data_IF_461200107684
#
_entry.id   IF_461200107684
#
_cell.length_a   1.000
_cell.length_b   1.000
_cell.length_c   1.000
_cell.angle_alpha   90.00
_cell.angle_beta   90.00
_cell.angle_gamma   90.00
#
_symmetry.space_group_name_H-M   'P 1'
#
loop_
_entity.id
_entity.type
_entity.pdbx_description
1 polymer ?
#
# COMPACT_ATOMS: atom_id res chain seq x y z
N UNK A 1 14.76 -16.56 -3.40
CA UNK A 1 13.75 -15.85 -4.57
C UNK A 1 13.18 -15.40 -3.83
N UNK A 2 13.07 -14.08 -4.40
CA UNK A 2 12.35 -12.81 -4.11
C UNK A 2 10.61 -13.13 -4.59
N UNK A 3 9.48 -13.51 -3.38
CA UNK A 3 8.29 -13.37 -3.81
C UNK A 3 8.23 -12.02 -4.63
N UNK A 4 6.84 -12.20 -5.21
CA UNK A 4 6.21 -10.75 -4.94
C UNK A 4 4.48 -10.70 -4.64
N UNK A 5 4.30 -10.06 -4.16
CA UNK A 5 2.71 -9.95 -3.68
C UNK A 5 1.83 -9.12 -5.04
N UNK A 6 0.72 -9.38 -5.32
CA UNK A 6 0.20 -8.21 -5.94
C UNK A 6 -1.25 -7.81 -5.40
N UNK A 7 -2.00 -6.95 -5.43
CA UNK A 7 -3.37 -6.67 -5.40
C UNK A 7 -3.86 -5.57 -6.12
N UNK A 8 -5.09 -5.92 -6.47
CA UNK A 8 -5.78 -5.20 -7.52
C UNK A 8 -6.29 -3.79 -6.81
N UNK A 9 -6.73 -2.89 -7.55
CA UNK A 9 -6.95 -1.29 -7.14
C UNK A 9 -8.30 -0.91 -6.75
N UNK A 10 -9.54 -2.14 -7.15
CA UNK A 10 -10.44 -2.38 -6.61
C UNK A 10 -10.41 -3.38 -5.35
N UNK A 11 -9.21 -3.40 -5.21
CA UNK A 11 -9.50 -4.75 -3.75
C UNK A 11 -10.15 -3.75 -2.42
N UNK A 12 -10.89 -4.43 -1.37
CA UNK A 12 -10.85 -3.78 -0.41
C UNK A 12 -10.07 -3.32 0.64
N UNK A 13 -9.14 -4.59 0.90
CA UNK A 13 -8.11 -4.03 1.18
C UNK A 13 -6.60 -3.05 0.94
N UNK A 14 -7.19 -2.88 0.14
CA UNK A 14 -5.49 -2.13 -0.71
C UNK A 14 -4.73 -0.78 -0.22
N UNK A 15 -5.98 0.11 0.50
CA UNK A 15 -4.98 0.92 1.80
C UNK A 15 -4.24 0.29 2.82
N UNK A 16 -4.68 -0.72 3.44
CA UNK A 16 -4.02 -1.90 4.16
C UNK A 16 -2.70 -2.37 3.82
N UNK A 17 -3.16 -3.50 2.63
CA UNK A 17 -1.89 -3.79 1.78
C UNK A 17 -0.67 -2.97 1.42
N UNK A 18 -0.95 -1.60 0.98
CA UNK A 18 0.29 -0.39 0.93
C UNK A 18 0.73 0.18 2.05
N UNK A 19 0.20 0.08 3.00
CA UNK A 19 0.49 0.84 4.18
C UNK A 19 1.35 -0.12 5.14
N UNK A 20 0.58 -1.62 5.03
CA UNK A 20 1.54 -2.69 5.88
C UNK A 20 2.92 -2.66 5.43
N UNK A 21 3.43 -2.34 3.84
CA UNK A 21 5.13 -2.29 3.83
C UNK A 21 5.20 -1.01 4.59
N UNK A 22 5.06 -0.05 4.72
CA UNK A 22 5.58 1.29 4.63
C UNK A 22 6.07 0.87 5.99
N UNK A 23 7.46 1.17 5.91
CA UNK A 23 8.47 0.76 7.21
C UNK A 23 9.14 2.44 7.71
N UNK A 24 9.02 3.26 7.35
CA UNK A 24 9.55 4.77 7.35
C UNK A 24 8.28 5.40 8.45
N UNK A 25 8.67 5.36 9.64
CA UNK A 25 7.55 6.96 10.47
C UNK A 25 7.40 7.98 10.07
N UNK A 26 8.74 8.73 9.73
CA UNK A 26 8.06 9.73 9.08
C UNK A 26 7.44 9.94 7.83
N UNK A 27 7.30 8.96 6.36
CA UNK A 27 6.59 8.82 5.97
C UNK A 27 4.92 9.07 6.67
N UNK A 28 5.04 7.70 7.14
CA UNK A 28 3.31 7.37 8.00
C UNK A 28 2.87 8.69 8.63
N UNK A 29 3.93 9.60 9.32
CA UNK A 29 3.73 10.81 10.21
C UNK A 29 3.03 11.85 8.59
N UNK A 30 3.73 11.50 7.94
CA UNK A 30 3.51 12.80 6.60
C UNK A 30 2.61 12.38 6.06
N UNK A 31 1.68 10.86 6.25
CA UNK A 31 0.97 10.76 5.61
C UNK A 31 -0.72 10.84 6.06
N UNK A 32 -0.50 11.01 7.51
CA UNK A 32 -1.10 11.50 8.91
C UNK A 32 -1.57 12.72 8.16
N UNK A 33 -0.57 13.87 8.84
CA UNK A 33 -0.47 15.06 8.20
C UNK A 33 -1.03 15.72 6.89
N UNK A 34 -0.90 15.53 5.84
CA UNK A 34 -1.41 14.91 4.61
C UNK A 34 -2.30 14.93 3.57
N UNK A 35 -2.85 13.68 4.23
CA UNK A 35 -3.98 13.27 3.53
C UNK A 35 -5.38 13.99 3.65
N UNK A 36 -6.33 13.92 3.34
CA UNK A 36 -7.71 13.97 3.91
C UNK A 36 -8.56 12.63 4.35
N UNK A 37 -8.35 11.49 3.73
CA UNK A 37 -8.74 10.34 3.93
C UNK A 37 -8.39 9.55 5.09
N UNK A 38 -9.63 9.62 5.79
CA UNK A 38 -9.73 8.98 7.49
C UNK A 38 -9.09 7.57 7.45
N UNK A 39 -9.38 6.84 6.28
CA UNK A 39 -8.66 5.02 6.68
C UNK A 39 -7.17 5.54 6.47
N UNK A 40 -6.87 6.25 5.95
CA UNK A 40 -5.18 6.16 5.15
C UNK A 40 -5.02 7.08 6.74
N UNK A 41 -5.51 8.04 7.45
CA UNK A 41 -4.86 8.57 8.41
C UNK A 41 -4.78 7.37 10.00
N UNK A 42 -6.00 6.67 9.55
CA UNK A 42 -6.31 5.49 10.95
C UNK A 42 -5.11 4.93 10.70
N UNK A 43 -5.11 3.80 9.38
CA UNK A 43 -3.77 2.64 9.15
C UNK A 43 -2.26 3.19 9.29
N UNK A 44 -2.48 4.59 9.66
CA UNK A 44 -1.00 5.21 9.36
C UNK A 44 -0.53 5.04 10.94
N UNK A 45 -1.49 5.72 11.63
CA UNK A 45 -1.71 5.62 12.80
C UNK A 45 -1.59 4.30 13.62
N UNK A 46 -2.53 3.22 13.76
CA UNK A 46 -2.36 2.09 13.87
C UNK A 46 -1.19 1.18 13.62
N UNK A 47 0.11 1.77 12.72
CA UNK A 47 0.94 1.39 12.07
C UNK A 47 2.26 1.89 13.16
N UNK A 48 2.05 2.97 13.29
CA UNK A 48 3.10 3.72 14.67
C UNK A 48 2.85 3.09 15.88
N UNK A 49 4.39 3.26 16.40
CA UNK A 49 4.31 2.95 17.36
C UNK A 49 5.16 4.05 18.45
N UNK A 50 4.71 5.08 19.34
CA UNK A 50 5.34 6.32 19.96
C UNK A 50 6.19 5.77 21.42
N UNK A 51 6.76 5.42 21.23
CA UNK A 51 7.70 5.33 23.03
C UNK A 51 8.18 7.16 23.54
N UNK A 52 7.55 7.43 24.30
CA UNK A 52 8.35 8.96 25.29
C UNK A 52 9.63 8.40 25.40
N UNK A 53 10.20 9.94 25.72
CA UNK A 53 11.25 9.64 26.23
C UNK A 53 11.28 9.34 28.05
N UNK A 54 12.53 9.36 28.33
CA UNK A 54 12.61 9.09 29.89
C UNK A 54 13.46 10.63 30.18
N UNK A 55 12.92 10.63 31.28
CA UNK A 55 13.73 11.65 31.95
C UNK A 55 15.49 12.09 31.85
N UNK A 56 15.62 11.08 32.06
CA UNK A 56 16.87 11.04 31.30
C UNK A 56 17.53 11.09 30.10
N UNK A 57 16.98 10.18 28.76
CA UNK A 57 17.30 10.75 27.68
C UNK A 57 16.77 12.12 27.38
N UNK A 58 15.52 12.64 28.04
CA UNK A 58 15.16 14.15 28.04
C UNK A 58 16.55 15.09 27.91
N UNK A 59 16.89 15.13 29.49
CA UNK A 59 18.31 16.28 30.06
C UNK A 59 19.28 15.37 28.93
N UNK A 60 19.84 14.22 28.57
CA UNK A 60 20.81 13.88 27.01
C UNK A 60 21.00 14.48 26.14
N UNK A 61 18.92 14.72 25.49
CA UNK A 61 19.24 15.28 24.50
C UNK A 61 19.07 16.81 24.51
N UNK A 62 18.59 17.61 25.83
CA UNK A 62 19.28 19.02 25.80
C UNK A 62 20.70 19.53 26.04
N UNK A 63 20.98 18.15 26.48
CA UNK A 63 22.73 18.53 26.76
C UNK A 63 23.47 18.74 25.51
N UNK A 64 22.99 17.89 24.28
CA UNK A 64 23.17 17.69 23.08
C UNK A 64 23.44 19.14 22.40
N UNK A 65 21.71 19.57 22.51
CA UNK A 65 21.44 20.64 22.13
C UNK A 65 22.11 21.99 22.25
N UNK A 66 22.47 21.73 23.55
CA UNK A 66 23.14 23.33 23.92
C UNK A 66 24.73 23.09 23.13
N UNK A 67 25.19 22.43 22.54
CA UNK A 67 26.33 21.93 21.97
C UNK A 67 25.98 23.03 20.39
N UNK A 68 24.90 23.00 20.32
CA UNK A 68 24.42 23.52 18.36
C UNK A 68 25.44 24.97 18.12
N UNK A 69 25.35 25.50 18.64
CA UNK A 69 26.29 27.12 18.81
C UNK A 69 27.68 27.26 19.46
N UNK A 70 28.17 25.77 19.65
CA UNK A 70 29.37 25.89 20.38
C UNK A 70 30.13 25.67 18.73
N UNK A 71 31.43 26.64 18.35
CA UNK A 71 32.38 25.94 17.41
C UNK A 71 32.90 25.04 17.35
N UNK A 72 32.81 23.84 16.27
CA UNK A 72 33.00 22.39 16.40
C UNK A 72 32.22 21.77 17.16
N UNK A 73 30.86 22.24 17.34
CA UNK A 73 29.62 21.69 17.75
C UNK A 73 29.63 20.58 19.04
N UNK A 74 30.88 21.13 19.82
CA UNK A 74 31.19 19.96 21.29
C UNK A 74 31.81 18.78 20.90
N UNK A 75 31.98 18.36 19.75
CA UNK A 75 32.17 17.09 18.77
C UNK A 75 31.12 16.40 18.15
N UNK A 76 29.67 16.79 18.45
CA UNK A 76 28.46 16.12 17.73
C UNK A 76 28.45 16.91 16.15
N UNK A 77 28.14 16.23 15.34
CA UNK A 77 28.19 16.53 14.16
C UNK A 77 26.33 16.94 13.80
N UNK A 78 26.31 17.85 12.85
CA UNK A 78 25.11 18.24 12.66
C UNK A 78 23.39 17.61 12.40
N UNK A 79 24.22 16.18 12.20
CA UNK A 79 23.31 15.52 11.92
C UNK A 79 22.72 14.57 13.53
N UNK A 80 23.53 14.70 14.70
CA UNK A 80 23.17 14.16 15.77
C UNK A 80 22.48 15.34 16.52
N UNK A 81 23.27 16.31 16.15
CA UNK A 81 22.14 17.73 17.04
C UNK A 81 20.85 17.70 16.75
N UNK A 82 20.53 17.73 15.02
CA UNK A 82 19.33 18.18 14.46
C UNK A 82 18.64 16.29 15.43
N UNK A 83 18.87 14.73 15.34
CA UNK A 83 18.16 13.53 15.37
C UNK A 83 17.79 14.43 17.37
N UNK A 84 18.71 14.74 17.83
CA UNK A 84 18.40 15.69 19.22
C UNK A 84 17.06 15.89 19.09
N UNK A 85 17.11 17.37 18.62
CA UNK A 85 16.33 18.25 18.20
C UNK A 85 15.50 17.81 18.34
N UNK A 86 14.58 16.75 16.62
CA UNK A 86 13.49 15.90 16.68
C UNK A 86 13.20 15.36 17.54
N UNK A 87 13.94 14.55 18.23
CA UNK A 87 13.45 13.44 19.81
C UNK A 87 12.77 14.91 20.70
N UNK A 88 13.29 15.60 20.87
CA UNK A 88 12.83 16.62 21.99
C UNK A 88 11.63 16.77 21.69
N UNK A 89 11.37 17.45 20.04
CA UNK A 89 10.27 18.17 19.74
C UNK A 89 9.24 17.11 19.54
N UNK A 90 9.32 16.09 19.13
CA UNK A 90 8.45 14.59 19.01
C UNK A 90 7.99 14.49 20.39
N UNK A 91 9.09 14.99 22.05
CA UNK A 91 8.76 14.03 23.37
C UNK A 91 9.04 12.87 23.19
N UNK A 92 9.73 11.81 22.19
CA UNK A 92 9.87 10.34 21.97
C UNK A 92 11.00 9.90 21.08
N UNK A 93 10.43 8.98 20.22
CA UNK A 93 10.58 8.08 19.42
C UNK A 93 9.69 7.56 18.63
N UNK A 94 9.33 7.61 17.57
CA UNK A 94 8.42 6.89 17.13
C UNK A 94 9.34 5.81 15.54
N UNK A 95 8.40 4.55 16.12
CA UNK A 95 8.64 3.30 15.43
C UNK A 95 8.12 2.36 14.55
N UNK A 96 7.57 1.55 13.71
CA UNK A 96 6.20 0.92 13.69
C UNK A 96 6.59 -0.51 13.65
N UNK A 97 5.37 -0.48 13.74
CA UNK A 97 4.91 -2.32 14.66
C UNK A 97 4.68 -3.34 13.14
N UNK A 98 5.72 -4.21 13.57
CA UNK A 98 5.69 -5.45 13.19
C UNK A 98 6.47 -5.04 11.67
N UNK A 99 7.77 -4.17 12.13
CA UNK A 99 8.40 -3.88 10.94
C UNK A 99 9.43 -5.37 10.16
N UNK A 100 9.22 -6.42 10.66
CA UNK A 100 9.81 -8.11 10.00
C UNK A 100 8.35 -8.48 9.04
N UNK A 101 7.20 -7.90 9.24
CA UNK A 101 6.29 -7.93 7.90
C UNK A 101 6.36 -8.03 6.72
N UNK A 102 5.92 -8.19 5.92
CA UNK A 102 6.85 -8.87 3.85
C UNK A 102 8.42 -8.38 3.84
N UNK A 103 8.69 -8.26 4.81
CA UNK A 103 10.42 -7.87 4.13
C UNK A 103 10.89 -8.77 3.36
N UNK A 104 10.72 -10.25 2.90
CA UNK A 104 11.16 -11.06 2.16
C UNK A 104 10.25 -10.92 0.63
N UNK A 105 9.50 -9.97 0.32
CA UNK A 105 8.77 -10.13 -0.85
C UNK A 105 8.47 -8.83 -1.26
N UNK A 106 8.40 -8.56 -2.09
CA UNK A 106 8.06 -7.34 -3.07
C UNK A 106 6.50 -7.32 -3.11
N UNK A 107 6.26 -5.90 -3.21
CA UNK A 107 4.45 -5.61 -3.64
C UNK A 107 4.44 -4.24 -4.65
N UNK A 108 3.70 -4.92 -5.53
CA UNK A 108 2.83 -4.44 -6.57
C UNK A 108 1.45 -4.43 -6.33
N UNK A 109 1.23 -2.67 -6.93
CA UNK A 109 -0.37 -2.40 -7.06
C UNK A 109 -0.83 -3.30 -8.50
N UNK A 110 -1.60 -3.64 -8.98
CA UNK A 110 -2.39 -3.68 -10.08
C UNK A 110 -3.37 -2.70 -10.28
N UNK A 111 -3.35 -1.73 -11.78
CA UNK A 111 -4.18 -0.73 -11.96
C UNK A 111 -4.76 -1.08 -13.57
N UNK A 112 -5.87 -0.30 -13.35
CA UNK A 112 -6.91 -0.46 -14.90
C UNK A 112 -7.47 0.85 -15.20
N UNK A 113 -7.65 0.88 -16.23
CA UNK A 113 -7.77 1.85 -17.04
C UNK A 113 -8.65 2.38 -16.58
N UNK A 114 -10.24 2.20 -15.83
CA UNK A 114 -11.61 2.74 -15.12
C UNK A 114 -10.64 3.78 -14.02
N UNK A 115 -9.71 3.13 -13.45
CA UNK A 115 -9.51 3.58 -12.40
C UNK A 115 -8.61 4.93 -12.37
N UNK A 116 -7.96 4.49 -13.81
CA UNK A 116 -6.69 5.83 -14.19
C UNK A 116 -7.09 7.22 -14.52
N UNK A 117 -8.66 6.42 -15.13
CA UNK A 117 -10.05 7.45 -15.64
C UNK A 117 -10.63 8.35 -14.41
N UNK A 118 -10.64 7.38 -13.26
CA UNK A 118 -11.25 8.07 -11.93
C UNK A 118 -10.21 9.24 -11.18
N UNK A 119 -8.80 8.60 -11.39
CA UNK A 119 -7.88 9.85 -11.01
C UNK A 119 -7.82 11.03 -11.69
N UNK A 120 -7.72 11.12 -12.80
CA UNK A 120 -8.00 12.12 -13.84
C UNK A 120 -9.39 12.90 -13.78
N UNK A 121 -10.54 12.10 -13.41
CA UNK A 121 -11.51 12.94 -13.72
C UNK A 121 -11.66 13.93 -12.07
N UNK A 122 -11.16 13.58 -10.93
CA UNK A 122 -11.03 13.42 -9.46
C UNK A 122 -12.24 12.80 -8.95
N UNK A 123 -12.34 11.87 -9.48
CA UNK A 123 -13.94 10.62 -9.65
C UNK A 123 -14.13 9.94 -7.49
N UNK A 124 -14.92 9.68 -7.46
CA UNK A 124 -15.12 8.59 -6.40
C UNK A 124 -14.74 6.92 -7.68
N UNK A 125 -14.29 5.79 -6.53
CA UNK A 125 -13.90 5.06 -6.84
C UNK A 125 -14.10 3.91 -6.18
N UNK A 126 -15.07 2.77 -6.08
CA UNK A 126 -15.40 1.90 -5.42
C UNK A 126 -14.67 0.73 -5.40
N UNK A 127 -13.88 0.88 -4.23
CA UNK A 127 -13.32 -1.13 -3.45
C UNK A 127 -14.32 -1.94 -3.40
N UNK A 128 -14.44 -2.91 -3.81
CA UNK A 128 -15.42 -4.56 -4.35
C UNK A 128 -14.95 -5.54 -4.47
N UNK A 129 -15.30 -6.57 -3.80
CA UNK A 129 -14.95 -7.73 -4.07
C UNK A 129 -16.23 -8.78 -4.21
N UNK A 130 -16.22 -10.35 -4.37
CA UNK A 130 -16.77 -11.09 -4.75
C UNK A 130 -17.68 -10.83 -3.31
N UNK A 131 -18.99 -11.15 -3.18
CA UNK A 131 -20.21 -10.88 -2.20
C UNK A 131 -19.75 -12.20 -0.78
N UNK A 132 -18.49 -12.50 -0.83
CA UNK A 132 -18.58 -13.86 -0.32
C UNK A 132 -19.18 -14.29 1.23
N UNK A 133 -19.87 -13.17 1.93
CA UNK A 133 -20.33 -12.95 3.10
C UNK A 133 -21.73 -12.87 2.89
N UNK A 134 -22.24 -13.43 2.05
CA UNK A 134 -23.75 -13.17 1.32
C UNK A 134 -23.97 -14.84 0.76
N UNK A 135 -23.16 -15.41 0.60
CA UNK A 135 -23.23 -16.75 -0.35
C UNK A 135 -23.80 -17.66 0.27
N UNK A 136 -24.65 -18.43 -0.13
CA UNK A 136 -25.14 -19.54 0.02
C UNK A 136 -23.70 -21.39 -0.03
N UNK A 137 -23.93 -21.88 0.40
CA UNK A 137 -23.27 -23.04 0.99
C UNK A 137 -22.61 -23.20 -0.88
N UNK A 138 -23.99 -23.49 -1.63
CA UNK A 138 -23.61 -23.75 -2.89
C UNK A 138 -22.70 -22.96 -3.79
N UNK A 139 -23.05 -21.33 -4.07
CA UNK A 139 -22.14 -20.57 -3.68
C UNK A 139 -20.78 -20.40 -3.54
N UNK A 140 -20.80 -20.39 -2.04
CA UNK A 140 -19.36 -20.28 -1.73
C UNK A 140 -18.48 -21.38 -1.81
N UNK A 141 -19.37 -22.44 -2.38
CA UNK A 141 -18.33 -24.00 -2.71
C UNK A 141 -17.62 -23.61 -4.11
N UNK A 142 -18.92 -22.58 -5.48
CA UNK A 142 -18.54 -22.81 -6.72
C UNK A 142 -17.25 -21.99 -6.62
N UNK A 143 -17.06 -19.83 -5.94
CA UNK A 143 -16.42 -19.55 -5.31
C UNK A 143 -15.34 -19.52 -5.19
N UNK A 144 -14.92 -20.81 -4.40
CA UNK A 144 -13.51 -20.93 -3.70
C UNK A 144 -13.23 -22.32 -5.05
N UNK A 145 -13.76 -22.72 -5.72
CA UNK A 145 -13.32 -23.30 -7.08
C UNK A 145 -13.26 -22.88 -8.34
N UNK A 146 -13.71 -21.52 -8.54
CA UNK A 146 -13.11 -20.59 -9.55
C UNK A 146 -13.11 -19.08 -9.55
N UNK A 147 -12.90 -18.24 -8.24
CA UNK A 147 -12.73 -16.98 -8.19
C UNK A 147 -10.78 -17.18 -8.81
N UNK A 148 -10.21 -18.13 -8.44
CA UNK A 148 -8.80 -18.64 -8.64
C UNK A 148 -8.22 -18.33 -10.24
N UNK A 149 -9.50 -18.85 -10.91
CA UNK A 149 -9.48 -18.91 -12.25
C UNK A 149 -9.63 -17.64 -12.98
N UNK A 150 -10.76 -16.55 -12.09
CA UNK A 150 -11.25 -15.34 -13.02
C UNK A 150 -10.74 -14.44 -12.41
N UNK A 151 -10.10 -14.14 -11.28
CA UNK A 151 -9.22 -13.25 -10.09
C UNK A 151 -9.44 -11.55 -10.47
N UNK A 152 -10.96 -11.36 -11.33
CA UNK A 152 -10.77 -9.76 -11.59
C UNK A 152 -12.64 -9.74 -11.24
N UNK A 153 -12.64 -8.76 -10.21
CA UNK A 153 -13.98 -8.42 -9.65
C UNK A 153 -15.00 -8.49 -11.04
N UNK A 154 -13.84 -7.69 -11.63
CA UNK A 154 -15.04 -6.49 -12.68
C UNK A 154 -15.34 -8.18 -13.96
N UNK A 155 -14.91 -9.18 -14.10
CA UNK A 155 -15.22 -10.19 -15.18
C UNK A 155 -16.54 -11.07 -13.56
N UNK A 156 -15.85 -10.96 -12.89
CA UNK A 156 -16.91 -12.11 -11.95
C UNK A 156 -18.02 -11.29 -12.10
N UNK A 157 -18.37 -10.27 -11.43
CA UNK A 157 -19.87 -9.15 -12.02
C UNK A 157 -20.63 -9.31 -13.42
N UNK A 158 -19.83 -9.49 -14.52
CA UNK A 158 -19.99 -9.63 -16.14
C UNK A 158 -20.65 -10.81 -15.92
N UNK A 159 -19.85 -12.09 -15.32
CA UNK A 159 -20.44 -13.58 -15.48
C UNK A 159 -21.94 -13.76 -14.54
N UNK A 160 -22.18 -12.62 -14.05
CA UNK A 160 -23.77 -12.60 -13.15
C UNK A 160 -23.07 -12.91 -11.84
N UNK A 161 -21.92 -13.17 -11.37
CA UNK A 161 -22.42 -13.03 -9.83
C UNK A 161 -22.43 -12.31 -8.86
N UNK A 162 -22.74 -12.30 -7.36
CA UNK A 162 -22.97 -10.83 -6.60
C UNK A 162 -21.52 -10.47 -6.40
N UNK A 163 -21.11 -8.94 -6.79
CA UNK A 163 -20.22 -8.52 -5.97
C UNK A 163 -20.77 -7.54 -4.82
N UNK A 164 -19.71 -6.98 -3.82
CA UNK A 164 -20.11 -6.43 -3.03
C UNK A 164 -19.28 -4.73 -2.74
N UNK A 165 -19.85 -3.43 -2.93
CA UNK A 165 -19.22 -2.31 -2.74
C UNK A 165 -18.40 -2.66 -0.83
N UNK A 166 -17.53 -2.75 -0.63
CA UNK A 166 -16.92 -2.63 0.48
C UNK A 166 -16.68 -0.96 1.59
N UNK A 167 -16.53 -0.07 0.58
CA UNK A 167 -15.85 1.25 0.57
C UNK A 167 -16.09 2.20 -1.11
N UNK A 168 -16.55 3.99 -0.80
CA UNK A 168 -15.97 4.19 -2.07
C UNK A 168 -15.25 5.22 -1.61
N UNK A 169 -14.25 5.33 -2.42
CA UNK A 169 -12.92 6.49 -2.33
C UNK A 169 -13.14 6.92 -2.61
N UNK A 170 -11.93 8.31 -2.87
CA UNK A 170 -11.76 9.09 -4.01
C UNK A 170 -10.21 8.76 -4.93
N UNK A 171 -10.68 8.40 -5.90
CA UNK A 171 -9.49 7.68 -6.72
C UNK A 171 -7.98 8.38 -6.60
N UNK A 172 -8.05 9.68 -6.12
CA UNK A 172 -6.73 10.54 -6.27
C UNK A 172 -6.31 10.18 -4.40
N UNK A 173 -7.03 10.05 -3.81
CA UNK A 173 -6.39 9.10 -2.29
C UNK A 173 -5.49 8.36 -2.37
N UNK A 174 -6.43 7.30 -3.43
CA UNK A 174 -5.02 6.10 -3.72
C UNK A 174 -4.35 6.05 -4.26
N UNK A 175 -4.39 6.97 -5.16
CA UNK A 175 -3.11 7.28 -6.56
C UNK A 175 -2.20 8.32 -5.57
N UNK A 176 -2.72 8.92 -4.58
CA UNK A 176 -1.71 9.84 -4.01
C UNK A 176 -0.40 8.94 -2.47
N UNK A 177 -1.45 7.86 -2.43
CA UNK A 177 -0.93 7.21 -1.14
C UNK A 177 0.17 6.33 -1.93
N UNK A 178 -0.25 5.77 -3.06
CA UNK A 178 0.46 4.42 -4.04
C UNK A 178 1.94 5.62 -4.40
N UNK A 179 1.74 6.95 -5.05
CA UNK A 179 3.07 7.80 -5.23
C UNK A 179 3.57 7.90 -4.22
N UNK A 180 3.02 8.61 -2.78
CA UNK A 180 4.18 8.74 -1.85
C UNK A 180 4.96 7.60 -1.17
N UNK A 181 4.43 6.41 -1.02
CA UNK A 181 4.90 4.87 -0.82
C UNK A 181 5.98 4.72 -1.54
N UNK A 182 5.73 4.59 -3.42
CA UNK A 182 6.76 4.21 -4.02
C UNK A 182 7.74 5.12 -4.37
N UNK A 183 7.63 6.56 -3.74
CA UNK A 183 8.42 7.73 -4.07
C UNK A 183 9.38 7.33 -2.85
N UNK A 184 9.41 6.93 -1.29
CA UNK A 184 10.20 7.09 -0.03
C UNK A 184 10.22 5.59 0.27
N UNK A 185 9.61 4.53 -0.28
CA UNK A 185 9.85 3.07 -0.01
C UNK A 185 10.47 1.92 -1.28
N UNK A 186 10.47 2.83 -2.65
CA UNK A 186 10.48 2.62 -3.48
C UNK A 186 9.71 1.10 -4.04
N UNK A 187 8.22 1.15 -3.36
CA UNK A 187 7.04 -0.02 -3.07
C UNK A 187 5.61 0.76 -2.78
N UNK A 188 4.63 0.26 -3.47
CA UNK A 188 4.40 -0.65 -3.97
C UNK A 188 4.92 -0.50 -5.38
N UNK A 189 5.40 -1.17 -6.40
CA UNK A 189 5.23 -1.16 -7.84
C UNK A 189 4.02 -1.40 -8.57
N UNK A 190 4.22 -0.75 -9.55
CA UNK A 190 2.98 -0.49 -10.73
C UNK A 190 2.79 -1.60 -11.47
N UNK A 191 1.82 -2.02 -11.94
CA UNK A 191 1.56 -3.10 -13.11
C UNK A 191 -0.18 -2.56 -13.67
N UNK A 192 -0.25 -2.12 -15.05
CA UNK A 192 -1.34 -2.13 -15.65
C UNK A 192 -2.02 -2.98 -16.20
N UNK A 193 -2.70 -3.63 -15.58
CA UNK A 193 -3.43 -4.75 -16.21
C UNK A 193 -3.72 -4.98 -17.72
N UNK A 194 -4.96 -3.60 -17.70
CA UNK A 194 -5.75 -3.79 -18.99
C UNK A 194 -4.80 -3.50 -20.60
N UNK A 195 -3.71 -2.58 -19.98
CA UNK A 195 -2.53 -2.60 -21.07
C UNK A 195 -1.82 -4.09 -21.22
N UNK A 196 -1.73 -4.87 -20.30
CA UNK A 196 -0.71 -6.16 -20.01
C UNK A 196 -1.66 -6.97 -20.60
N UNK A 197 -3.19 -7.00 -20.69
CA UNK A 197 -3.84 -7.66 -21.43
C UNK A 197 -4.31 -7.41 -23.00
N UNK A 198 -4.15 -6.31 -23.16
CA UNK A 198 -4.00 -5.29 -25.42
C UNK A 198 -2.91 -5.98 -25.57
N UNK A 199 -2.13 -5.72 -24.96
CA UNK A 199 -1.04 -6.21 -25.48
C UNK A 199 -0.35 -7.85 -25.77
N UNK A 200 -1.23 -8.28 -25.00
CA UNK A 200 -0.86 -10.10 -25.27
C UNK A 200 -1.26 -10.76 -26.29
N UNK A 201 -0.54 -11.96 -26.86
CA UNK A 201 -0.79 -12.51 -27.69
C UNK A 201 -1.73 -13.92 -27.22
N UNK A 202 -1.18 -13.65 -25.73
CA UNK A 202 -2.03 -14.62 -24.85
C UNK A 202 -3.61 -14.76 -25.21
N UNK A 203 -4.52 -13.61 -25.71
CA UNK A 203 -5.29 -13.60 -26.01
C UNK A 203 -6.01 -14.74 -26.73
N UNK A 204 -5.38 -14.63 -27.66
CA UNK A 204 -5.56 -15.32 -29.38
C UNK A 204 -5.43 -16.80 -28.62
N UNK A 205 -5.11 -17.43 -27.41
CA UNK A 205 -5.71 -18.71 -27.16
C UNK A 205 -6.27 -18.51 -25.72
N UNK A 206 -7.18 -17.88 -25.59
CA UNK A 206 -8.39 -17.77 -24.37
C UNK A 206 -7.73 -17.88 -22.86
N UNK A 207 -6.57 -16.84 -22.91
CA UNK A 207 -6.11 -16.51 -22.12
C UNK A 207 -6.07 -15.02 -21.60
N UNK A 208 -5.55 -14.70 -20.17
CA UNK A 208 -5.61 -13.18 -19.53
C UNK A 208 -4.27 -13.33 -18.75
N UNK A 209 -3.92 -12.18 -18.73
CA UNK A 209 -2.35 -11.59 -17.75
C UNK A 209 -3.41 -11.27 -16.51
N UNK A 210 -2.84 -11.83 -15.29
CA UNK A 210 -3.24 -11.44 -14.10
C UNK A 210 -2.18 -11.53 -13.12
N UNK A 211 -0.82 -11.29 -13.19
CA UNK A 211 -0.16 -11.34 -12.54
C UNK A 211 1.63 -10.72 -13.53
N UNK A 212 2.36 -10.57 -12.54
CA UNK A 212 3.46 -10.53 -13.30
C UNK A 212 4.89 -11.02 -12.26
N UNK A 213 5.75 -11.50 -12.93
CA UNK A 213 6.89 -11.87 -12.08
C UNK A 213 7.84 -10.74 -11.35
N UNK A 214 8.25 -10.74 -10.36
CA UNK A 214 8.90 -10.33 -9.18
C UNK A 214 10.02 -9.56 -9.73
N UNK A 215 10.22 -8.97 -11.23
CA UNK A 215 11.08 -7.98 -12.09
C UNK A 215 10.47 -7.20 -12.75
N UNK A 216 8.60 -7.63 -12.82
CA UNK A 216 7.70 -6.84 -13.48
C UNK A 216 7.59 -7.09 -15.18
N UNK A 217 8.76 -7.99 -16.01
CA UNK A 217 8.95 -7.74 -17.41
C UNK A 217 8.16 -8.99 -18.05
N UNK A 218 7.73 -10.14 -16.88
CA UNK A 218 7.36 -11.49 -17.47
C UNK A 218 5.67 -11.71 -17.20
N UNK A 219 5.19 -11.53 -17.79
CA UNK A 219 3.52 -11.26 -17.64
C UNK A 219 3.25 -12.93 -17.43
N UNK A 220 2.30 -13.04 -16.31
CA UNK A 220 1.61 -14.66 -16.05
C UNK A 220 0.42 -14.44 -16.23
N UNK A 221 -0.10 -15.23 -17.09
CA UNK A 221 -0.96 -15.79 -17.80
C UNK A 221 -2.34 -16.89 -17.09
N UNK A 222 -3.54 -16.41 -16.67
CA UNK A 222 -4.40 -17.79 -16.61
C UNK A 222 -5.23 -17.87 -17.87
N UNK A 223 -6.06 -19.17 -17.85
CA UNK A 223 -6.12 -20.01 -18.89
C UNK A 223 -8.31 -19.15 -18.51
N UNK A 224 -8.44 -18.37 -19.62
CA UNK A 224 -10.20 -18.09 -19.18
C UNK A 224 -11.13 -19.37 -19.41
N UNK A 225 -11.98 -19.68 -18.23
CA UNK A 225 -12.78 -20.76 -18.28
C UNK A 225 -13.90 -19.96 -19.66
N UNK A 226 -13.78 -21.27 -20.63
CA UNK A 226 -15.32 -20.75 -21.60
C UNK A 226 -16.43 -21.58 -21.18
#
# INVERSE_FOLDING_TARGET
MAQMIMLSNWHPDIYEFIISKMQNPRILRYLIENTEDEMIKKLANEKLNFKPLTAQEEAMYQGITNYKQIPGQGGFNAAIIRDAELKLQDGGTYTVHNSEFLTGANISVTLTDDFMKAVEEDADYDLRFPAVENYSPEQMKYYNEQWHEVGDVREWERQGHEVRVYRTIKARALWDLINICATYSAEPGIFFIDNANDDTNAKAYGQQVVATNPCGEVRLTLKIAG
#
